data_IF_543811430968
#
_entry.id   IF_543811430968
#
_cell.length_a   1.000
_cell.length_b   1.000
_cell.length_c   1.000
_cell.angle_alpha   90.00
_cell.angle_beta   90.00
_cell.angle_gamma   90.00
#
_symmetry.space_group_name_H-M   'P 1'
#
loop_
_entity.id
_entity.type
_entity.pdbx_description
1 polymer ?
#
# COMPACT_ATOMS: atom_id res chain seq x y z
N UNK A 1 -12.14 -15.48 -20.31
CA UNK A 1 -12.19 -13.85 -19.70
C UNK A 1 -10.49 -14.17 -19.38
N UNK A 2 -10.03 -12.31 -19.81
CA UNK A 2 -9.21 -12.53 -20.20
C UNK A 2 -8.32 -11.86 -19.00
N UNK A 3 -7.06 -12.54 -19.38
CA UNK A 3 -6.10 -12.39 -18.22
C UNK A 3 -4.92 -11.56 -18.30
N UNK A 4 -5.25 -10.02 -18.10
CA UNK A 4 -4.53 -8.98 -18.40
C UNK A 4 -2.89 -8.82 -17.51
N UNK A 5 -2.23 -9.34 -18.23
CA UNK A 5 -0.77 -9.41 -17.96
C UNK A 5 -0.19 -7.68 -17.25
N UNK A 6 -0.08 -7.61 -16.11
CA UNK A 6 0.52 -6.45 -16.33
C UNK A 6 2.27 -6.56 -15.39
N UNK A 7 2.45 -6.19 -16.24
CA UNK A 7 3.74 -5.75 -16.43
C UNK A 7 5.31 -5.93 -15.52
N UNK A 8 5.98 -6.75 -16.26
CA UNK A 8 7.22 -6.86 -16.31
C UNK A 8 8.46 -6.19 -15.42
N UNK A 9 8.75 -7.07 -14.17
CA UNK A 9 10.13 -7.20 -13.52
C UNK A 9 11.04 -8.23 -13.38
N UNK A 10 12.23 -8.09 -14.20
CA UNK A 10 12.80 -9.33 -14.52
C UNK A 10 12.88 -10.34 -12.85
N UNK A 11 11.97 -11.63 -13.81
CA UNK A 11 12.73 -12.97 -12.49
C UNK A 11 14.12 -12.79 -12.69
N UNK A 12 14.91 -13.06 -11.62
CA UNK A 12 16.21 -12.76 -10.79
C UNK A 12 16.20 -14.38 -10.86
N UNK A 13 16.02 -15.27 -11.68
CA UNK A 13 16.35 -16.34 -11.12
C UNK A 13 18.19 -17.11 -10.54
N UNK A 14 18.19 -16.49 -9.72
CA UNK A 14 19.24 -16.93 -8.91
C UNK A 14 19.52 -17.52 -7.67
N UNK A 15 18.95 -18.75 -8.01
CA UNK A 15 18.80 -20.11 -7.40
C UNK A 15 20.22 -19.99 -7.32
N UNK A 16 20.45 -19.72 -6.47
CA UNK A 16 22.24 -20.26 -6.12
C UNK A 16 22.15 -21.49 -5.63
N UNK A 17 22.50 -22.68 -7.06
CA UNK A 17 23.01 -23.76 -6.61
C UNK A 17 23.89 -23.91 -6.01
N UNK A 18 24.10 -24.99 -5.49
CA UNK A 18 24.59 -25.82 -4.26
C UNK A 18 26.48 -25.53 -4.65
N UNK A 19 27.04 -24.53 -3.63
CA UNK A 19 28.37 -24.56 -3.38
C UNK A 19 28.20 -24.95 -1.81
N UNK A 20 28.97 -25.71 -1.66
CA UNK A 20 28.64 -26.40 0.08
C UNK A 20 29.07 -25.37 1.11
N UNK A 21 28.39 -24.54 1.47
CA UNK A 21 28.62 -23.93 2.81
C UNK A 21 27.81 -23.69 3.54
N UNK A 22 27.80 -24.19 4.85
CA UNK A 22 26.78 -24.22 5.97
C UNK A 22 25.06 -23.50 5.77
N UNK A 23 24.15 -24.63 6.16
CA UNK A 23 22.69 -24.50 6.23
C UNK A 23 22.45 -22.98 6.90
N UNK A 24 22.37 -21.73 6.35
CA UNK A 24 21.50 -20.71 6.68
C UNK A 24 20.34 -20.82 6.45
N UNK A 25 19.02 -21.73 6.62
CA UNK A 25 18.17 -22.22 5.86
C UNK A 25 17.31 -20.65 5.45
N UNK A 26 17.62 -20.55 4.12
CA UNK A 26 16.86 -19.52 3.16
C UNK A 26 15.96 -20.28 2.47
N UNK A 27 14.33 -20.27 3.14
CA UNK A 27 13.25 -20.79 2.08
C UNK A 27 13.80 -20.15 0.26
N UNK A 28 13.76 -21.72 -0.69
CA UNK A 28 14.05 -20.53 -1.93
C UNK A 28 12.64 -20.13 -2.69
N UNK A 29 11.17 -19.76 -1.94
CA UNK A 29 10.05 -18.99 -2.40
C UNK A 29 10.39 -17.89 -0.92
N UNK A 30 10.46 -16.57 -1.89
CA UNK A 30 10.18 -15.49 -0.56
C UNK A 30 8.79 -14.33 -2.03
N UNK A 31 8.34 -13.62 -1.26
CA UNK A 31 7.71 -12.39 -2.51
C UNK A 31 8.44 -11.30 -1.49
N UNK A 32 8.15 -10.15 -2.46
CA UNK A 32 9.05 -8.84 -2.45
C UNK A 32 8.17 -7.97 -3.10
N UNK A 33 8.08 -6.98 -2.70
CA UNK A 33 7.09 -6.02 -2.85
C UNK A 33 7.66 -4.53 -1.95
N UNK A 34 7.64 -3.15 -2.22
CA UNK A 34 8.47 -2.17 -2.17
C UNK A 34 9.45 -2.44 -1.25
N UNK A 35 10.40 -2.90 -1.69
CA UNK A 35 11.54 -3.29 -0.52
C UNK A 35 11.55 -4.18 0.34
N UNK A 36 10.67 -4.57 0.65
CA UNK A 36 10.36 -5.74 2.05
C UNK A 36 10.48 -7.30 0.84
N UNK A 37 10.81 -8.32 1.88
CA UNK A 37 10.69 -9.54 1.48
C UNK A 37 10.21 -10.45 2.55
N UNK A 38 9.19 -11.07 2.18
CA UNK A 38 8.10 -11.62 2.84
C UNK A 38 8.36 -13.37 2.75
N UNK A 39 8.06 -14.40 3.75
CA UNK A 39 8.23 -15.65 3.51
C UNK A 39 6.61 -16.19 3.11
N UNK A 40 6.99 -17.37 2.71
CA UNK A 40 5.83 -17.65 2.41
C UNK A 40 4.62 -18.47 3.75
N UNK A 41 3.91 -18.07 3.29
CA UNK A 41 2.30 -18.10 4.69
C UNK A 41 2.56 -16.95 5.28
N UNK A 42 3.37 -15.85 5.38
CA UNK A 42 3.04 -14.27 5.75
C UNK A 42 2.06 -13.67 5.45
N UNK A 43 1.24 -12.94 5.78
CA UNK A 43 0.50 -12.02 5.70
C UNK A 43 0.89 -10.42 5.41
N UNK A 44 0.50 -10.04 4.34
CA UNK A 44 0.76 -8.91 3.65
C UNK A 44 0.03 -7.78 3.24
N UNK A 45 -1.48 -8.47 3.61
CA UNK A 45 -2.06 -7.12 3.02
C UNK A 45 -2.33 -5.97 3.08
N UNK A 46 -1.61 -5.37 4.53
CA UNK A 46 -1.67 -3.85 4.63
C UNK A 46 -0.77 -3.19 3.64
N UNK A 47 0.66 -3.87 3.04
CA UNK A 47 2.01 -3.76 2.09
C UNK A 47 0.93 -3.64 0.76
N UNK A 48 -0.28 -4.72 0.18
CA UNK A 48 -0.43 -4.29 -1.30
C UNK A 48 -1.69 -3.41 -1.62
N UNK A 49 -2.51 -3.38 -0.59
CA UNK A 49 -3.98 -2.46 -0.77
C UNK A 49 -4.35 -1.73 0.31
N UNK A 50 -3.92 -2.29 2.00
CA UNK A 50 -4.28 -2.18 3.21
C UNK A 50 -5.69 -3.03 3.62
N UNK A 51 -6.37 -3.52 2.77
CA UNK A 51 -8.05 -4.09 2.65
C UNK A 51 -8.12 -5.82 2.58
N UNK A 52 -7.40 -6.06 1.80
CA UNK A 52 -7.54 -7.51 1.21
C UNK A 52 -6.63 -8.07 2.39
N UNK A 53 -6.78 -9.30 2.59
CA UNK A 53 -5.99 -10.37 3.22
C UNK A 53 -5.22 -10.71 2.20
N UNK A 54 -3.71 -10.63 1.64
CA UNK A 54 -2.98 -11.29 0.89
C UNK A 54 -2.13 -11.81 2.35
N UNK A 55 -1.83 -13.23 1.26
CA UNK A 55 -0.37 -13.84 2.09
C UNK A 55 0.63 -14.64 0.66
N UNK A 56 1.73 -14.21 1.23
CA UNK A 56 2.72 -14.80 0.31
C UNK A 56 2.62 -16.20 0.08
N UNK A 57 2.35 -16.54 -1.22
CA UNK A 57 2.10 -17.76 -2.08
C UNK A 57 3.48 -18.55 -2.71
N UNK A 58 3.60 -19.63 -2.94
CA UNK A 58 5.06 -20.34 -3.89
C UNK A 58 5.02 -19.37 -5.33
N UNK A 59 3.08 -19.02 -5.60
CA UNK A 59 3.35 -19.07 -7.15
C UNK A 59 3.22 -17.15 -6.44
N UNK A 60 3.66 -16.48 -5.84
CA UNK A 60 3.61 -15.30 -5.78
C UNK A 60 2.22 -14.94 -4.69
N UNK A 61 2.00 -13.50 -4.46
CA UNK A 61 0.44 -13.03 -3.73
C UNK A 61 -0.78 -13.56 -4.16
N UNK A 62 -1.23 -14.26 -3.07
CA UNK A 62 -2.37 -14.40 -3.17
C UNK A 62 -3.66 -13.45 -2.22
N UNK A 63 -4.76 -13.29 -2.38
CA UNK A 63 -5.48 -12.04 -2.10
C UNK A 63 -6.52 -12.47 -1.83
N UNK A 64 -7.75 -12.23 -0.89
CA UNK A 64 -8.67 -12.33 -0.94
C UNK A 64 -9.46 -10.89 -2.08
N UNK A 65 -10.58 -11.36 -2.69
CA UNK A 65 -11.62 -10.07 -3.15
C UNK A 65 -12.27 -9.55 -2.04
N UNK A 66 -11.96 -8.49 -2.17
CA UNK A 66 -13.25 -7.80 -0.93
C UNK A 66 -13.31 -6.04 -1.84
N UNK A 67 -14.54 -5.72 -1.78
CA UNK A 67 -14.51 -3.97 -2.11
C UNK A 67 -14.04 -2.97 -0.79
N UNK A 68 -12.58 -2.49 -1.69
CA UNK A 68 -11.89 -1.71 -0.58
C UNK A 68 -12.53 -0.44 -0.62
N UNK A 69 -13.19 -0.07 0.35
CA UNK A 69 -13.40 1.49 0.50
C UNK A 69 -12.11 2.48 1.13
N UNK A 70 -11.43 3.14 0.25
CA UNK A 70 -9.82 4.24 0.83
C UNK A 70 -10.49 4.60 2.10
N UNK A 71 -10.26 4.09 3.27
CA UNK A 71 -10.16 5.14 4.30
C UNK A 71 -10.43 6.51 4.17
N UNK A 72 -10.87 7.40 4.38
CA UNK A 72 -10.94 8.70 4.29
C UNK A 72 -9.72 9.30 4.89
N UNK A 73 -8.82 10.27 4.43
CA UNK A 73 -7.53 10.37 4.43
C UNK A 73 -7.70 11.57 5.36
N UNK A 74 -7.43 12.01 6.68
CA UNK A 74 -6.80 12.88 7.15
C UNK A 74 -6.08 14.17 6.65
N UNK A 75 -5.90 15.55 6.77
CA UNK A 75 -5.31 16.30 6.73
C UNK A 75 -4.26 16.54 7.45
N UNK A 76 -3.40 16.93 7.11
CA UNK A 76 -1.77 18.04 8.15
C UNK A 76 -1.56 19.28 7.33
N UNK A 77 -2.33 20.16 8.22
CA UNK A 77 -1.69 21.37 7.53
C UNK A 77 -1.54 22.26 8.62
N UNK A 78 0.34 23.08 8.44
CA UNK A 78 1.15 23.91 9.12
C UNK A 78 1.01 23.07 10.34
N UNK A 79 1.28 21.89 10.63
CA UNK A 79 1.52 20.85 11.96
C UNK A 79 0.20 20.51 12.27
N UNK A 80 -1.22 20.93 12.32
CA UNK A 80 -2.00 20.48 12.75
C UNK A 80 -3.06 19.84 12.27
N UNK A 81 -3.73 18.10 12.64
CA UNK A 81 -4.02 17.33 12.53
C UNK A 81 -5.33 17.66 12.25
N UNK A 82 -6.28 17.26 10.76
CA UNK A 82 -7.70 17.52 10.78
C UNK A 82 -8.21 16.46 10.79
N UNK A 83 -9.37 15.92 11.29
CA UNK A 83 -10.06 14.37 10.47
C UNK A 83 -10.87 14.56 9.20
N UNK A 84 -11.01 13.56 8.21
CA UNK A 84 -11.78 14.29 7.52
C UNK A 84 -13.33 14.36 7.62
N UNK A 85 -13.58 15.20 6.81
CA UNK A 85 -15.01 16.36 7.01
C UNK A 85 -14.89 17.08 7.90
N UNK A 86 -13.81 17.04 8.91
CA UNK A 86 -13.90 18.72 9.43
C UNK A 86 -13.31 19.87 9.34
N UNK A 87 -14.47 21.23 10.06
CA UNK A 87 -13.89 22.17 9.47
C UNK A 87 -12.36 22.96 9.90
N UNK A 88 -11.77 23.26 8.49
CA UNK A 88 -10.29 24.08 9.21
C UNK A 88 -10.64 25.24 9.18
N UNK A 89 -9.91 26.27 10.03
CA UNK A 89 -10.24 27.39 9.78
C UNK A 89 -9.28 28.07 8.67
N UNK A 90 -9.38 28.80 8.00
CA UNK A 90 -9.52 29.57 7.08
C UNK A 90 -9.63 31.31 7.26
N UNK A 91 -8.46 32.00 6.61
CA UNK A 91 -8.51 33.47 7.30
C UNK A 91 -9.46 34.11 5.78
N UNK A 92 -8.81 33.48 4.61
CA UNK A 92 -9.51 33.89 3.48
C UNK A 92 -10.21 33.44 2.78
N UNK A 93 -11.01 32.76 3.39
CA UNK A 93 -12.21 31.37 2.91
C UNK A 93 -13.56 31.48 3.57
N UNK A 94 -14.41 31.48 3.13
CA UNK A 94 -15.54 31.43 3.69
C UNK A 94 -15.94 30.26 4.90
N UNK A 95 -15.68 28.71 4.09
CA UNK A 95 -15.45 28.06 4.73
C UNK A 95 -14.75 26.45 4.15
N UNK A 96 -13.30 26.12 4.97
CA UNK A 96 -12.59 25.01 4.43
C UNK A 96 -13.02 23.59 5.04
N UNK A 97 -12.65 22.64 4.40
CA UNK A 97 -13.05 21.31 5.15
C UNK A 97 -12.01 20.62 4.61
N UNK A 98 -11.37 19.54 5.39
CA UNK A 98 -10.37 18.72 5.13
C UNK A 98 -11.59 17.64 4.62
N UNK A 99 -10.46 17.30 3.17
CA UNK A 99 -11.63 16.03 1.86
C UNK A 99 -10.66 15.08 1.68
N UNK A 100 -10.09 13.89 2.80
CA UNK A 100 -9.51 13.33 1.71
C UNK A 100 -7.85 13.48 1.49
N UNK A 101 -7.72 14.11 2.92
CA UNK A 101 -6.35 14.36 2.95
C UNK A 101 -5.80 15.96 2.05
N UNK A 102 -7.13 16.41 1.79
CA UNK A 102 -6.77 17.49 0.86
C UNK A 102 -8.01 18.89 1.22
N UNK A 103 -7.58 20.05 1.36
CA UNK A 103 -7.72 21.06 1.93
C UNK A 103 -9.45 21.47 0.72
N UNK A 104 -10.54 21.28 1.26
CA UNK A 104 -12.09 21.97 -0.02
C UNK A 104 -12.10 22.74 0.52
N UNK A 105 -11.65 24.34 -0.07
CA UNK A 105 -12.39 25.53 0.20
C UNK A 105 -13.56 26.25 -0.54
N UNK A 106 -14.11 26.79 -0.30
CA UNK A 106 -15.47 27.69 -0.66
C UNK A 106 -15.24 29.11 -0.67
N UNK A 107 -15.71 30.00 -1.72
CA UNK A 107 -15.93 31.44 -1.32
C UNK A 107 -14.94 32.28 -0.58
N UNK A 108 -13.15 31.54 -1.56
CA UNK A 108 -11.94 32.15 -1.11
C UNK A 108 -11.69 33.62 -2.14
N UNK A 109 -11.21 34.66 -1.45
CA UNK A 109 -11.33 36.21 -1.56
C UNK A 109 -10.06 35.80 -2.35
N UNK A 110 -9.96 36.62 -3.96
CA UNK A 110 -8.46 36.55 -4.71
C UNK A 110 -8.32 37.65 -4.56
#
# INVERSE_FOLDING_TARGET
MEMKLMFRIAVLIVCCMNIGLGHSGIPCWVCRINNQTFSIGESVGTVIDGCNNCWCRKTGFGCTEMGCLKQPLDCEMQGMHYKDNEIVPSDDCLECRCRNGNLACTGCLD
#
